data_IF_085451117536
#
_entry.id   IF_085451117536
#
_cell.length_a   1.000
_cell.length_b   1.000
_cell.length_c   1.000
_cell.angle_alpha   90.00
_cell.angle_beta   90.00
_cell.angle_gamma   90.00
#
_symmetry.space_group_name_H-M   'P 1'
#
loop_
_entity.id
_entity.type
_entity.pdbx_description
1 polymer ?
#
# COMPACT_ATOMS: atom_id res chain seq x y z
N UNK A 1 0.34 17.13 -13.08
CA UNK A 1 -0.13 16.47 -12.39
C UNK A 1 -0.64 15.35 -12.05
N UNK A 2 -0.04 14.17 -11.44
CA UNK A 2 -0.63 12.56 -11.26
C UNK A 2 -0.84 13.15 -9.90
N UNK A 3 -2.10 13.89 -9.32
CA UNK A 3 -2.52 14.03 -7.52
C UNK A 3 -2.98 12.59 -7.24
N UNK A 4 -3.95 11.66 -8.09
CA UNK A 4 -4.84 10.98 -7.56
C UNK A 4 -4.08 9.28 -7.57
N UNK A 5 -3.72 8.82 -6.95
CA UNK A 5 -3.35 7.35 -6.11
C UNK A 5 -4.31 6.70 -4.99
N UNK A 6 -5.02 5.89 -5.32
CA UNK A 6 -5.87 5.55 -4.30
C UNK A 6 -5.23 4.17 -3.38
N UNK A 7 -4.97 4.12 -2.27
CA UNK A 7 -4.43 2.77 -1.30
C UNK A 7 -5.53 2.93 -0.50
N UNK A 8 -5.96 1.31 -0.75
CA UNK A 8 -6.89 0.52 0.61
C UNK A 8 -6.34 0.99 1.88
N UNK A 9 -7.58 1.78 2.57
CA UNK A 9 -6.90 1.71 4.05
C UNK A 9 -7.06 0.70 5.38
N UNK A 10 -6.11 0.68 5.99
CA UNK A 10 -6.17 -0.27 6.88
C UNK A 10 -7.56 -0.60 7.79
N UNK A 11 -8.12 -2.04 7.76
CA UNK A 11 -9.35 -2.66 7.76
C UNK A 11 -10.16 -2.38 7.21
N UNK A 12 -10.15 -1.69 6.02
CA UNK A 12 -11.04 -1.91 5.03
C UNK A 12 -11.54 -3.04 4.25
N UNK A 13 -12.52 -3.22 4.28
CA UNK A 13 -13.16 -4.72 3.47
C UNK A 13 -12.89 -4.47 1.97
N UNK A 14 -12.35 -5.65 0.92
CA UNK A 14 -12.79 -5.60 -0.27
C UNK A 14 -13.47 -6.85 -0.55
N UNK A 15 -14.55 -5.91 -2.07
CA UNK A 15 -15.76 -6.58 -2.83
C UNK A 15 -14.86 -7.40 -3.56
N UNK A 16 -14.51 -8.78 -2.84
CA UNK A 16 -13.92 -10.00 -3.56
C UNK A 16 -13.97 -10.99 -2.86
N UNK A 17 -14.90 -11.90 -3.10
CA UNK A 17 -15.45 -13.67 -2.49
C UNK A 17 -14.95 -13.48 -1.06
N UNK A 18 -15.30 -14.14 0.08
CA UNK A 18 -14.90 -14.25 1.05
C UNK A 18 -14.56 -13.03 1.68
N UNK A 19 -14.85 -11.65 1.19
CA UNK A 19 -14.71 -10.19 2.15
C UNK A 19 -13.74 -9.87 2.81
N UNK A 20 -12.64 -10.49 2.14
CA UNK A 20 -11.01 -10.34 3.03
C UNK A 20 -10.87 -8.30 3.34
N UNK A 21 -10.38 -8.35 4.60
CA UNK A 21 -9.55 -7.56 4.95
C UNK A 21 -8.42 -7.12 4.50
N UNK A 22 -7.83 -5.63 4.28
CA UNK A 22 -6.89 -5.03 4.28
C UNK A 22 -6.22 -5.05 6.00
N UNK A 23 -5.44 -6.43 6.45
CA UNK A 23 -5.39 -6.42 7.68
C UNK A 23 -3.71 -6.26 7.68
N UNK A 24 -3.39 -5.61 9.06
CA UNK A 24 -1.70 -5.09 9.12
C UNK A 24 -0.90 -6.87 9.93
N UNK A 25 -0.06 -6.99 9.39
CA UNK A 25 0.62 -8.25 9.68
C UNK A 25 2.05 -7.79 10.00
N UNK A 26 2.61 -8.93 11.34
CA UNK A 26 3.92 -8.43 11.41
C UNK A 26 4.65 -9.12 10.46
N UNK A 27 5.91 -8.74 10.34
CA UNK A 27 6.61 -9.45 8.97
C UNK A 27 7.35 -10.71 9.76
N UNK A 28 7.14 -11.44 10.66
CA UNK A 28 7.65 -12.24 11.16
C UNK A 28 7.00 -13.03 10.85
N UNK A 29 5.49 -13.38 10.73
CA UNK A 29 4.48 -13.92 10.30
C UNK A 29 4.14 -14.04 9.38
N UNK A 30 4.13 -13.36 8.14
CA UNK A 30 4.32 -13.19 7.04
C UNK A 30 4.61 -14.24 5.94
N UNK A 31 5.13 -14.91 6.58
CA UNK A 31 5.22 -16.47 5.31
C UNK A 31 4.18 -17.33 5.46
N UNK A 32 3.46 -17.18 6.73
CA UNK A 32 2.35 -18.27 7.23
C UNK A 32 0.84 -17.87 6.82
N UNK A 33 0.66 -16.68 6.66
CA UNK A 33 -0.46 -16.22 6.46
C UNK A 33 -0.76 -16.28 4.75
N UNK A 34 -2.17 -15.89 4.50
CA UNK A 34 -2.92 -15.60 3.32
C UNK A 34 -3.95 -14.45 3.55
N UNK A 35 -4.04 -13.97 2.37
CA UNK A 35 -4.89 -12.95 2.97
C UNK A 35 -6.66 -13.25 2.45
N UNK A 36 -6.64 -14.56 2.82
CA UNK A 36 -7.77 -14.89 3.09
C UNK A 36 -8.38 -15.67 4.59
N UNK A 37 -7.20 -15.54 5.27
CA UNK A 37 -6.89 -15.45 6.71
C UNK A 37 -7.75 -14.21 7.40
N UNK A 38 -7.68 -13.56 6.89
CA UNK A 38 -8.04 -11.81 7.22
C UNK A 38 -9.84 -11.77 6.63
N UNK A 39 -10.64 -11.80 7.22
CA UNK A 39 -12.11 -11.12 6.52
C UNK A 39 -12.88 -10.95 7.62
N UNK A 40 -14.31 -10.00 7.17
CA UNK A 40 -14.80 -9.44 7.90
C UNK A 40 -15.35 -10.34 9.35
N UNK A 41 -15.09 -11.29 9.26
CA UNK A 41 -15.66 -12.65 10.26
C UNK A 41 -14.44 -13.00 11.07
N UNK A 42 -13.52 -12.90 10.34
CA UNK A 42 -12.20 -13.04 12.06
C UNK A 42 -11.62 -11.97 12.53
N UNK A 43 -11.71 -10.79 11.51
CA UNK A 43 -10.74 -9.96 11.86
C UNK A 43 -11.43 -9.15 13.37
N UNK A 44 -12.60 -8.89 13.86
CA UNK A 44 -13.30 -8.58 15.18
C UNK A 44 -12.34 -9.08 15.95
N UNK A 45 -12.35 -10.53 15.89
CA UNK A 45 -11.75 -11.51 16.91
C UNK A 45 -10.07 -10.99 17.41
N UNK A 46 -9.72 -10.70 16.17
CA UNK A 46 -7.99 -10.89 16.07
C UNK A 46 -7.83 -9.31 17.15
N UNK A 47 -8.40 -7.92 16.50
CA UNK A 47 -8.67 -6.61 17.00
C UNK A 47 -8.71 -6.58 18.46
N UNK A 48 -10.04 -7.45 18.49
CA UNK A 48 -10.14 -7.65 20.09
C UNK A 48 -9.64 -7.62 21.40
N UNK A 49 -8.33 -8.63 20.54
CA UNK A 49 -6.87 -8.88 21.30
C UNK A 49 -6.08 -7.88 21.49
N UNK A 50 -5.76 -7.44 20.52
CA UNK A 50 -4.58 -6.81 19.81
C UNK A 50 -4.63 -5.37 18.69
N UNK A 51 -4.06 -4.38 18.72
CA UNK A 51 -4.35 -3.38 17.27
C UNK A 51 -2.83 -3.72 16.79
N UNK A 52 -2.41 -4.44 15.52
CA UNK A 52 -1.29 -4.46 14.64
C UNK A 52 -0.80 -3.27 14.23
N UNK A 53 -1.92 -2.31 13.53
CA UNK A 53 -1.42 -1.30 13.49
C UNK A 53 -0.92 -0.37 13.97
N UNK A 54 -1.54 -0.06 15.68
CA UNK A 54 -0.89 0.77 16.17
C UNK A 54 0.68 0.49 16.72
N UNK A 55 0.60 -1.09 17.14
CA UNK A 55 1.35 -1.62 17.59
C UNK A 55 2.60 -2.00 16.96
N UNK A 56 2.48 -1.81 15.35
CA UNK A 56 3.74 -2.19 14.71
C UNK A 56 3.99 -0.72 13.74
N UNK A 57 3.57 0.76 14.14
CA UNK A 57 3.86 1.79 13.54
C UNK A 57 5.43 2.38 13.93
N UNK A 58 6.22 2.35 13.22
CA UNK A 58 7.77 3.14 13.60
C UNK A 58 6.96 4.65 14.31
N UNK A 59 8.08 5.37 15.17
CA UNK A 59 8.24 6.31 15.11
C UNK A 59 8.24 7.66 14.06
N UNK A 60 7.85 8.61 13.94
CA UNK A 60 7.83 8.91 12.51
C UNK A 60 9.92 9.73 12.17
N UNK A 61 9.79 8.88 11.00
CA UNK A 61 11.44 8.91 10.55
C UNK A 61 11.54 9.98 9.48
N UNK A 62 12.74 10.92 9.34
CA UNK A 62 13.25 11.63 8.48
C UNK A 62 13.65 11.29 7.16
N UNK A 63 13.31 11.67 6.08
CA UNK A 63 14.35 11.32 4.79
C UNK A 63 15.83 11.88 5.08
N UNK A 64 16.62 10.79 5.03
CA UNK A 64 18.48 10.99 4.26
C UNK A 64 18.50 12.10 3.44
N UNK A 65 19.47 12.83 3.85
CA UNK A 65 19.47 14.00 2.96
C UNK A 65 20.11 13.74 1.76
N UNK A 66 21.33 12.38 2.20
CA UNK A 66 21.89 12.14 0.86
C UNK A 66 20.19 11.58 -0.14
N UNK A 67 19.52 10.84 0.20
CA UNK A 67 18.23 10.26 -0.45
C UNK A 67 17.46 11.23 -0.99
N UNK A 68 17.89 12.43 -0.44
CA UNK A 68 16.86 13.89 -0.93
C UNK A 68 17.58 14.36 -2.07
N UNK A 69 19.36 14.40 -2.03
CA UNK A 69 19.89 14.84 -3.28
C UNK A 69 20.29 13.98 -3.87
N UNK A 70 19.76 12.46 -3.80
CA UNK A 70 19.68 12.03 -4.78
C UNK A 70 18.41 12.19 -5.62
N UNK A 71 17.54 12.63 -5.07
CA UNK A 71 16.17 12.33 -6.05
C UNK A 71 16.25 13.79 -6.62
N UNK A 72 16.82 14.85 -6.17
CA UNK A 72 16.90 15.69 -6.60
C UNK A 72 18.03 16.10 -8.11
N UNK A 73 19.31 15.19 -7.71
CA UNK A 73 19.56 14.26 -9.34
C UNK A 73 18.75 13.93 -10.40
N UNK A 74 17.69 13.02 -10.04
CA UNK A 74 16.97 12.87 -11.07
C UNK A 74 16.63 13.52 -12.10
N UNK A 75 17.03 12.90 -13.51
CA UNK A 75 16.60 14.04 -14.43
C UNK A 75 15.03 14.29 -15.06
N UNK A 76 14.54 15.67 -14.97
CA UNK A 76 13.62 15.96 -15.44
C UNK A 76 12.89 14.64 -16.60
N UNK A 77 13.16 14.87 -17.66
CA UNK A 77 13.22 13.79 -18.61
C UNK A 77 12.62 12.94 -18.46
N UNK A 78 13.24 12.12 -17.44
CA UNK A 78 13.28 10.55 -17.00
C UNK A 78 12.05 10.69 -15.98
N UNK A 79 11.50 11.67 -15.61
CA UNK A 79 10.35 11.94 -14.83
C UNK A 79 8.94 12.10 -15.72
N UNK A 80 9.66 12.81 -16.68
CA UNK A 80 8.62 12.65 -17.59
C UNK A 80 8.06 11.49 -18.44
N UNK A 81 9.15 11.16 -18.89
CA UNK A 81 8.92 9.71 -19.77
C UNK A 81 8.04 8.71 -19.11
N UNK A 82 8.59 8.22 -17.50
CA UNK A 82 7.78 7.38 -16.69
C UNK A 82 6.46 8.40 -16.57
N UNK A 83 5.90 9.21 -16.39
CA UNK A 83 4.26 10.00 -16.39
C UNK A 83 4.09 9.67 -17.77
N UNK A 84 4.69 9.81 -18.79
CA UNK A 84 3.94 9.41 -20.05
C UNK A 84 3.65 7.62 -20.30
N UNK A 85 4.41 7.09 -20.03
CA UNK A 85 4.43 5.59 -20.17
C UNK A 85 3.10 5.09 -19.24
N UNK A 86 3.11 5.92 -18.12
CA UNK A 86 1.83 5.90 -17.14
C UNK A 86 0.49 6.37 -17.56
N UNK A 87 0.45 7.36 -18.43
CA UNK A 87 -0.55 7.64 -19.29
C UNK A 87 -1.00 6.78 -20.68
N UNK A 88 -0.50 6.00 -20.89
CA UNK A 88 -0.23 5.32 -22.05
C UNK A 88 -0.87 3.77 -21.56
N UNK A 89 -0.10 3.54 -20.35
CA UNK A 89 -0.80 2.12 -19.82
C UNK A 89 -2.37 2.24 -18.80
N UNK A 90 -2.52 3.43 -18.84
CA UNK A 90 -4.03 3.73 -17.82
C UNK A 90 -5.08 3.52 -18.99
N UNK A 91 -4.26 4.41 -20.21
CA UNK A 91 -6.11 4.66 -21.63
C UNK A 91 -5.72 2.70 -22.29
N UNK A 92 -5.05 2.02 -22.11
CA UNK A 92 -5.05 0.41 -22.54
C UNK A 92 -5.64 0.12 -21.74
N UNK A 93 -5.46 0.03 -20.25
CA UNK A 93 -6.77 -0.80 -19.44
C UNK A 93 -8.38 0.09 -19.15
N UNK A 94 -8.73 1.37 -19.66
CA UNK A 94 -9.70 2.01 -20.04
C UNK A 94 -10.77 1.62 -21.39
N UNK A 95 -9.81 1.42 -22.64
CA UNK A 95 -10.15 0.63 -23.88
C UNK A 95 -10.43 -0.56 -24.01
N UNK A 96 -9.95 -1.47 -22.69
CA UNK A 96 -10.66 -3.13 -22.71
C UNK A 96 -11.43 -3.22 -21.59
#
# INVERSE_FOLDING_TARGET
SSRMKAVVAAYSPRLRPGLPVSFPVDWAVLPDVTPGDFTVRTVPGLVAARDPWLDLMPEPQPLPADLVEEGRAIPVARVQAMHEGRRRARARRQAG
#
